data_IF_191159982409
#
_entry.id   IF_191159982409
#
_cell.length_a   1.000
_cell.length_b   1.000
_cell.length_c   1.000
_cell.angle_alpha   90.00
_cell.angle_beta   90.00
_cell.angle_gamma   90.00
#
_symmetry.space_group_name_H-M   'P 1'
#
loop_
_entity.id
_entity.type
_entity.pdbx_description
1 polymer ?
#
# COMPACT_ATOMS: atom_id res chain seq x y z
N UNK A 1 -9.91 -9.12 7.96
CA UNK A 1 -10.66 -8.45 6.50
C UNK A 1 -11.15 -9.92 5.79
N UNK A 2 -12.53 -9.93 5.46
CA UNK A 2 -13.50 -10.89 5.00
C UNK A 2 -14.23 -9.78 3.99
N UNK A 3 -14.41 -10.77 2.65
CA UNK A 3 -14.64 -10.25 1.84
C UNK A 3 -17.18 -10.32 1.99
N UNK A 4 -17.18 -9.10 1.61
CA UNK A 4 -18.67 -9.67 1.70
C UNK A 4 -19.28 -8.59 0.00
N UNK A 5 -19.92 -9.59 -0.55
CA UNK A 5 -20.88 -8.87 -1.44
C UNK A 5 -21.02 -7.80 -2.06
N UNK A 6 -20.51 -7.16 -3.68
CA UNK A 6 -20.76 -6.03 -4.32
C UNK A 6 -22.19 -5.22 -4.44
N UNK A 7 -22.90 -5.52 -3.57
CA UNK A 7 -24.25 -4.56 -3.00
C UNK A 7 -24.08 -3.87 -1.69
N UNK A 8 -23.11 -3.12 -1.08
CA UNK A 8 -23.07 -2.35 -0.52
C UNK A 8 -21.95 -1.22 -0.73
N UNK A 9 -21.76 -0.26 -0.44
CA UNK A 9 -20.65 0.84 -0.95
C UNK A 9 -19.41 0.34 -0.33
N UNK A 10 -18.46 0.60 -1.27
CA UNK A 10 -17.12 0.28 -0.91
C UNK A 10 -16.70 1.21 0.30
N UNK A 11 -17.50 2.14 0.72
CA UNK A 11 -17.10 3.17 1.26
C UNK A 11 -17.23 2.56 3.41
N UNK A 12 -18.30 1.92 3.37
CA UNK A 12 -18.73 1.26 4.49
C UNK A 12 -17.78 -0.36 4.74
N UNK A 13 -17.44 -0.83 4.12
CA UNK A 13 -16.28 -1.84 4.29
C UNK A 13 -14.86 -1.80 4.45
N UNK A 14 -14.43 -0.31 4.23
CA UNK A 14 -13.18 0.15 4.28
C UNK A 14 -13.47 0.80 6.10
N UNK A 15 -14.13 1.49 6.75
CA UNK A 15 -14.43 1.73 7.82
C UNK A 15 -14.33 0.85 8.77
N UNK A 16 -15.23 -0.80 8.47
CA UNK A 16 -15.43 -1.76 9.60
C UNK A 16 -14.11 -2.45 9.67
N UNK A 17 -13.34 -2.98 8.16
CA UNK A 17 -11.92 -3.29 8.37
C UNK A 17 -10.98 -2.47 9.39
N UNK A 18 -11.36 -1.38 8.85
CA UNK A 18 -10.02 -0.68 9.65
C UNK A 18 -10.06 -0.90 11.30
N UNK A 19 -11.29 -0.53 11.71
CA UNK A 19 -12.06 -0.64 13.15
C UNK A 19 -11.42 -2.29 13.73
N UNK A 20 -11.67 -3.01 12.95
CA UNK A 20 -11.00 -4.64 13.23
C UNK A 20 -9.54 -4.41 13.54
N UNK A 21 -8.99 -4.32 12.92
CA UNK A 21 -7.40 -3.59 12.08
C UNK A 21 -6.27 -3.14 13.81
N UNK A 22 -7.72 -1.72 14.43
CA UNK A 22 -6.93 -0.95 15.27
C UNK A 22 -7.23 -1.75 16.66
N UNK A 23 -8.27 -2.90 16.92
CA UNK A 23 -8.79 -3.44 17.57
C UNK A 23 -8.00 -4.46 18.07
N UNK A 24 -7.34 -5.01 17.07
CA UNK A 24 -6.33 -6.30 17.03
C UNK A 24 -5.04 -5.84 17.34
N UNK A 25 -4.80 -4.71 16.81
CA UNK A 25 -3.60 -3.99 17.36
C UNK A 25 -3.50 -3.56 19.19
N UNK A 26 -4.46 -3.20 19.05
CA UNK A 26 -4.75 -2.88 20.42
C UNK A 26 -4.45 -4.06 21.30
N UNK A 27 -5.88 -5.01 21.25
CA UNK A 27 -5.22 -6.34 21.91
C UNK A 27 -3.86 -7.02 22.09
N UNK A 28 -3.16 -6.83 20.84
CA UNK A 28 -2.02 -7.20 20.94
C UNK A 28 -0.37 -6.19 21.72
N UNK A 29 -0.56 -5.19 21.49
CA UNK A 29 0.42 -4.05 22.10
C UNK A 29 0.34 -3.30 23.10
N UNK A 30 -1.10 -3.08 23.22
CA UNK A 30 -1.40 -2.33 25.01
C UNK A 30 -2.41 -1.16 24.44
N UNK A 31 -1.67 -0.57 23.32
CA UNK A 31 -1.96 0.94 23.16
C UNK A 31 -2.36 1.15 21.35
N UNK A 32 -2.74 2.26 20.81
CA UNK A 32 -2.98 2.41 19.73
C UNK A 32 -1.39 2.86 19.16
N UNK A 33 -1.41 2.64 17.36
CA UNK A 33 -0.05 2.75 16.30
C UNK A 33 -0.30 4.16 16.91
N UNK A 34 1.07 4.96 16.75
CA UNK A 34 1.13 6.38 16.94
C UNK A 34 1.16 6.47 14.84
N UNK A 35 1.45 5.65 14.40
CA UNK A 35 1.32 6.27 12.76
C UNK A 35 0.49 4.70 12.25
N UNK A 36 -0.12 5.20 11.03
CA UNK A 36 -0.96 4.46 10.57
C UNK A 36 -0.44 4.77 8.81
N UNK A 37 0.23 3.51 7.66
CA UNK A 37 0.53 3.82 6.31
C UNK A 37 -0.63 2.81 5.41
N UNK A 38 -1.10 3.43 4.93
CA UNK A 38 -2.13 2.72 4.11
C UNK A 38 -1.78 2.55 2.41
N UNK A 39 -1.27 1.58 2.40
CA UNK A 39 -1.07 1.41 0.93
C UNK A 39 -1.93 0.65 -0.09
N UNK A 40 -2.75 1.81 -0.88
CA UNK A 40 -3.50 1.22 -2.05
C UNK A 40 -3.11 0.92 -3.23
N UNK A 41 -3.71 -0.28 -3.51
CA UNK A 41 -3.57 -0.59 -4.75
C UNK A 41 -4.95 -0.99 -5.57
N UNK A 42 -4.72 -0.57 -7.22
CA UNK A 42 -6.27 -0.86 -8.21
C UNK A 42 -6.79 0.67 -8.19
N UNK A 43 -5.77 1.66 -8.43
CA UNK A 43 -7.11 2.82 -8.26
C UNK A 43 -6.36 3.95 -9.68
N UNK A 44 -7.14 3.60 -10.74
CA UNK A 44 -6.95 4.43 -11.78
C UNK A 44 -7.02 5.84 -12.03
N UNK A 45 -5.99 6.80 -12.42
CA UNK A 45 -6.18 8.36 -12.46
C UNK A 45 -7.75 9.16 -12.31
N UNK A 46 -8.83 8.60 -13.10
CA UNK A 46 -10.25 9.17 -12.78
C UNK A 46 -10.29 8.68 -11.77
N UNK A 47 -10.10 8.15 -10.83
CA UNK A 47 -10.99 7.60 -9.35
C UNK A 47 -10.10 7.82 -8.64
N UNK A 48 -8.97 8.99 -9.00
CA UNK A 48 -7.62 9.15 -7.62
C UNK A 48 -8.53 10.28 -6.46
N UNK A 49 -9.72 11.04 -7.23
CA UNK A 49 -10.42 12.24 -6.99
C UNK A 49 -11.32 11.69 -5.73
N UNK A 50 -12.04 10.42 -6.32
CA UNK A 50 -12.99 9.62 -5.34
C UNK A 50 -12.43 9.07 -4.23
N UNK A 51 -11.01 8.11 -4.19
CA UNK A 51 -10.36 8.18 -2.89
C UNK A 51 -9.81 9.29 -2.29
N UNK A 52 -9.63 10.50 -2.65
CA UNK A 52 -9.10 11.55 -1.84
C UNK A 52 -10.43 12.07 -1.09
N UNK A 53 -11.59 12.20 -2.15
CA UNK A 53 -13.03 13.12 -1.29
C UNK A 53 -13.63 11.87 -0.75
N UNK A 54 -13.58 10.82 -0.50
CA UNK A 54 -14.33 9.63 0.17
C UNK A 54 -13.38 8.57 0.89
N UNK A 55 -12.53 7.91 0.56
CA UNK A 55 -11.83 6.87 1.17
C UNK A 55 -11.09 7.13 2.55
N UNK A 56 -10.43 8.73 1.89
CA UNK A 56 -9.51 9.18 3.19
C UNK A 56 -10.25 9.97 4.48
N UNK A 57 -11.78 10.84 3.95
CA UNK A 57 -12.39 11.70 5.08
C UNK A 57 -13.11 10.00 5.84
N UNK A 58 -13.61 8.98 5.42
CA UNK A 58 -13.61 7.76 6.26
C UNK A 58 -13.07 7.22 6.98
N UNK A 59 -11.62 7.21 6.70
CA UNK A 59 -10.52 6.60 7.22
C UNK A 59 -10.17 7.94 8.87
N UNK A 60 -10.57 8.81 8.49
CA UNK A 60 -9.89 10.17 9.57
C UNK A 60 -11.40 10.05 10.22
N UNK A 61 -12.46 9.63 10.26
CA UNK A 61 -13.72 9.54 10.99
C UNK A 61 -13.62 8.64 12.04
N UNK A 62 -12.73 6.68 11.15
CA UNK A 62 -12.59 6.05 12.17
C UNK A 62 -11.89 6.13 13.03
N UNK A 63 -10.10 6.62 12.89
CA UNK A 63 -9.36 6.94 13.62
C UNK A 63 -10.08 8.00 14.74
N UNK A 64 -10.44 9.11 14.34
CA UNK A 64 -11.33 10.20 15.72
C UNK A 64 -12.42 9.17 16.77
N UNK A 65 -13.17 8.41 15.94
CA UNK A 65 -14.16 7.37 16.74
C UNK A 65 -13.18 6.65 17.79
N UNK A 66 -12.12 6.04 17.33
CA UNK A 66 -10.97 4.99 17.95
C UNK A 66 -10.64 5.32 18.80
N UNK A 67 -10.08 6.79 18.70
CA UNK A 67 -8.82 7.53 19.91
C UNK A 67 -10.60 8.45 21.12
N UNK A 68 -11.77 8.06 20.60
CA UNK A 68 -12.63 8.80 22.13
C UNK A 68 -11.69 8.52 23.63
N UNK A 69 -11.28 7.47 23.19
CA UNK A 69 -10.86 6.42 24.59
C UNK A 69 -9.15 6.93 24.56
N UNK A 70 -8.53 7.41 23.96
CA UNK A 70 -7.14 7.41 24.21
C UNK A 70 -6.73 8.87 23.66
N UNK A 71 -5.92 9.31 24.56
CA UNK A 71 -4.97 10.68 24.39
C UNK A 71 -4.32 11.20 23.19
N UNK A 72 -4.43 10.29 22.13
CA UNK A 72 -3.75 11.18 20.96
C UNK A 72 -4.25 9.97 19.76
N UNK A 73 -5.00 10.77 18.64
CA UNK A 73 -5.38 10.63 17.35
C UNK A 73 -3.49 9.55 16.72
N UNK A 74 -3.99 8.57 16.35
CA UNK A 74 -3.11 8.08 15.31
C UNK A 74 -2.23 8.67 14.01
N UNK A 75 -1.08 9.14 13.32
CA UNK A 75 -1.26 9.76 12.46
C UNK A 75 -1.35 9.00 11.04
N UNK A 76 -2.18 9.51 10.10
CA UNK A 76 -2.62 8.77 8.59
C UNK A 76 -1.73 8.96 7.54
N UNK A 77 -0.93 8.14 7.05
CA UNK A 77 -0.60 8.28 5.54
C UNK A 77 -1.25 7.52 4.54
N UNK A 78 -1.60 8.02 3.44
CA UNK A 78 -2.49 6.96 2.75
C UNK A 78 -1.21 7.16 1.15
N UNK A 79 -1.11 6.25 0.66
CA UNK A 79 0.08 6.12 -0.72
C UNK A 79 -1.03 5.17 -1.85
N UNK A 80 -1.05 5.54 -2.63
CA UNK A 80 -1.56 5.10 -3.58
C UNK A 80 -0.62 3.83 -4.26
N UNK A 81 -0.22 3.24 -4.96
CA UNK A 81 -0.15 2.24 -5.55
C UNK A 81 0.73 1.88 -6.85
N UNK A 82 0.81 2.17 -8.03
CA UNK A 82 0.41 1.49 -9.58
C UNK A 82 1.53 1.06 -9.60
N UNK A 83 0.99 -0.47 -10.13
CA UNK A 83 1.67 -1.45 -10.49
C UNK A 83 2.75 -1.04 -12.20
N UNK A 84 1.53 -0.86 -12.53
CA UNK A 84 1.48 -0.54 -14.26
C UNK A 84 1.45 0.69 -14.93
N UNK A 85 3.02 1.52 -15.34
CA UNK A 85 3.29 2.96 -15.35
C UNK A 85 4.27 2.59 -16.83
N UNK A 86 3.81 3.45 -17.84
CA UNK A 86 4.31 3.81 -18.94
C UNK A 86 5.74 3.86 -19.15
N UNK A 87 6.27 4.89 -17.70
CA UNK A 87 7.58 5.09 -17.97
C UNK A 87 8.39 4.24 -17.67
N UNK A 88 9.49 3.98 -18.55
CA UNK A 88 10.62 3.48 -18.52
C UNK A 88 11.79 4.30 -18.27
N UNK A 89 12.92 4.10 -16.93
CA UNK A 89 13.99 4.11 -16.66
C UNK A 89 15.31 3.47 -17.20
N UNK A 90 16.03 4.45 -17.53
CA UNK A 90 17.55 3.45 -17.65
C UNK A 90 18.46 4.12 -17.33
N UNK A 91 20.05 3.55 -16.80
CA UNK A 91 20.80 3.85 -16.14
C UNK A 91 22.06 3.54 -17.80
N UNK A 92 23.12 4.22 -17.86
CA UNK A 92 24.04 4.38 -19.03
C UNK A 92 24.99 3.90 -18.35
N UNK A 93 25.58 2.53 -18.68
CA UNK A 93 26.73 1.72 -18.29
C UNK A 93 27.62 1.73 -19.47
N UNK A 94 28.76 2.30 -19.51
CA UNK A 94 29.76 1.46 -20.40
C UNK A 94 29.04 1.59 -22.17
N UNK A 95 28.44 3.23 -22.04
CA UNK A 95 28.04 3.41 -23.73
C UNK A 95 26.78 2.27 -24.06
N UNK A 96 26.15 1.70 -23.32
CA UNK A 96 24.94 1.27 -23.43
C UNK A 96 23.53 1.14 -22.16
N UNK A 97 22.90 1.39 -22.84
CA UNK A 97 21.28 1.09 -21.76
C UNK A 97 20.90 0.06 -20.59
N UNK A 98 21.39 0.14 -19.83
CA UNK A 98 20.62 -1.13 -19.41
C UNK A 98 19.86 -0.59 -17.83
N UNK A 99 19.31 -1.61 -17.35
CA UNK A 99 18.16 -1.40 -16.05
C UNK A 99 19.51 -1.16 -15.29
N UNK A 100 18.19 0.21 -14.71
CA UNK A 100 18.70 0.43 -12.96
C UNK A 100 18.63 -0.07 -11.98
N UNK A 101 20.13 0.15 -11.39
CA UNK A 101 19.88 -1.16 -10.00
C UNK A 101 18.61 -0.98 -8.88
N UNK A 102 18.58 -1.64 -8.31
CA UNK A 102 17.49 -2.04 -7.35
C UNK A 102 17.54 -0.86 -6.44
N UNK A 103 16.63 -0.39 -5.80
CA UNK A 103 16.67 0.70 -4.79
C UNK A 103 16.63 2.33 -5.55
N UNK A 104 16.84 1.63 -6.77
CA UNK A 104 17.08 3.74 -7.84
C UNK A 104 15.29 4.26 -7.37
N UNK A 105 15.45 5.26 -6.60
CA UNK A 105 14.09 6.01 -6.67
C UNK A 105 14.33 7.22 -7.46
N UNK A 106 13.27 7.63 -8.33
CA UNK A 106 12.99 9.23 -9.14
C UNK A 106 11.87 9.77 -9.00
N UNK A 107 11.99 10.65 -7.86
CA UNK A 107 10.98 11.54 -7.46
C UNK A 107 11.17 13.33 -8.18
N UNK A 108 12.78 13.68 -9.13
CA UNK A 108 12.28 14.23 -9.36
C UNK A 108 12.18 14.16 -11.42
N UNK A 109 11.64 15.60 -11.71
CA UNK A 109 11.75 15.38 -13.40
C UNK A 109 10.58 14.67 -14.18
N UNK A 110 10.27 13.73 -13.59
CA UNK A 110 9.37 12.43 -14.21
C UNK A 110 8.28 12.77 -13.10
N UNK A 111 8.43 13.51 -12.30
CA UNK A 111 6.99 13.31 -10.93
C UNK A 111 6.16 14.77 -11.94
N UNK A 112 5.59 14.66 -10.93
CA UNK A 112 4.19 16.49 -11.02
C UNK A 112 4.68 17.19 -10.16
N UNK A 113 4.95 18.50 -9.93
CA UNK A 113 5.38 19.25 -9.26
C UNK A 113 4.47 19.49 -8.20
N UNK A 114 2.94 19.24 -8.43
CA UNK A 114 2.03 19.46 -7.82
C UNK A 114 1.96 18.35 -6.45
N UNK A 115 2.07 17.14 -6.74
CA UNK A 115 1.77 15.71 -6.36
C UNK A 115 3.11 15.57 -5.57
N UNK A 116 3.16 14.68 -4.63
CA UNK A 116 4.23 14.35 -3.56
C UNK A 116 3.80 12.69 -4.73
N UNK A 117 4.99 12.29 -5.04
CA UNK A 117 4.50 11.14 -6.18
C UNK A 117 6.78 11.11 -6.29
N UNK A 118 6.24 9.58 -6.40
CA UNK A 118 8.17 8.99 -7.10
C UNK A 118 7.80 7.47 -7.51
N UNK A 119 8.71 7.51 -8.00
CA UNK A 119 8.98 5.89 -8.78
C UNK A 119 10.01 5.42 -7.72
N UNK A 120 10.06 3.90 -7.57
CA UNK A 120 11.04 2.88 -6.91
C UNK A 120 10.70 1.72 -8.02
N UNK A 121 12.03 1.19 -8.28
CA UNK A 121 12.52 -0.10 -8.93
C UNK A 121 13.12 -1.19 -7.78
N UNK A 122 11.99 -1.58 -7.60
CA UNK A 122 12.07 -2.90 -6.58
C UNK A 122 12.52 -4.15 -6.67
N UNK A 123 12.06 -4.50 -8.20
CA UNK A 123 11.83 -5.92 -9.08
C UNK A 123 13.51 -6.02 -9.95
N UNK A 124 14.23 -6.73 -10.10
CA UNK A 124 14.93 -7.27 -11.39
C UNK A 124 14.11 -7.50 -12.08
N UNK A 125 14.13 -7.15 -13.62
CA UNK A 125 13.77 -7.57 -14.68
C UNK A 125 15.07 -8.41 -15.62
N UNK A 126 15.17 -9.70 -15.60
CA UNK A 126 16.10 -10.41 -16.14
C UNK A 126 16.32 -10.30 -17.73
N UNK A 127 15.75 -10.17 -18.41
CA UNK A 127 15.49 -10.70 -19.95
C UNK A 127 14.60 -9.13 -20.68
N UNK A 128 14.16 -8.64 -20.05
CA UNK A 128 13.35 -7.08 -20.97
C UNK A 128 13.46 -6.02 -19.41
N UNK A 129 13.36 -4.49 -19.82
CA UNK A 129 12.90 -3.46 -19.34
C UNK A 129 12.71 -3.45 -18.08
N UNK A 130 12.77 -2.97 -16.63
CA UNK A 130 12.79 -3.28 -15.77
C UNK A 130 10.93 -2.21 -15.40
N UNK A 131 9.88 -2.28 -14.83
CA UNK A 131 8.67 -2.04 -14.71
C UNK A 131 8.60 -0.68 -13.60
N UNK A 132 9.03 0.29 -13.18
CA UNK A 132 8.93 0.49 -12.08
C UNK A 132 7.23 1.09 -11.26
N UNK A 133 7.73 0.61 -10.07
CA UNK A 133 6.11 1.03 -9.65
C UNK A 133 6.31 2.39 -8.97
N UNK A 134 4.90 3.26 -9.39
CA UNK A 134 4.76 4.32 -9.38
C UNK A 134 3.85 4.80 -7.80
N UNK A 135 4.56 5.82 -7.04
CA UNK A 135 3.65 5.53 -5.40
C UNK A 135 3.43 7.09 -5.56
N UNK A 136 2.50 7.46 -4.78
CA UNK A 136 1.48 8.94 -4.90
C UNK A 136 1.10 9.01 -3.55
N UNK A 137 1.59 9.40 -2.79
CA UNK A 137 0.94 9.91 -1.32
C UNK A 137 -0.38 10.91 -1.57
N UNK A 138 -1.21 10.61 -1.05
CA UNK A 138 -2.57 11.44 -1.22
C UNK A 138 -3.11 12.14 -0.41
N UNK A 139 -2.81 11.59 0.80
CA UNK A 139 -2.39 11.91 2.05
C UNK A 139 -1.50 12.15 2.91
N UNK A 140 -1.05 12.74 3.81
CA UNK A 140 -0.36 12.68 4.56
C UNK A 140 -0.33 13.65 6.42
N UNK A 141 0.00 13.23 7.58
CA UNK A 141 -0.36 13.84 8.60
C UNK A 141 0.73 13.20 9.64
N UNK A 142 1.80 12.02 8.84
CA UNK A 142 2.73 12.01 9.67
C UNK A 142 4.00 12.69 10.01
N UNK A 143 4.23 13.38 9.35
CA UNK A 143 5.26 14.50 9.21
C UNK A 143 6.39 14.04 8.64
N UNK A 144 6.10 13.05 7.94
CA UNK A 144 7.62 12.01 7.76
C UNK A 144 8.17 12.78 6.40
N UNK A 145 9.44 13.16 6.56
CA UNK A 145 10.31 13.06 5.17
C UNK A 145 10.16 12.37 4.12
N UNK A 146 10.08 12.86 2.80
CA UNK A 146 10.07 11.99 1.85
C UNK A 146 11.28 11.32 1.28
N UNK A 147 12.08 11.19 2.38
CA UNK A 147 13.37 9.69 2.05
C UNK A 147 13.01 9.03 2.89
N UNK A 148 12.30 9.10 4.40
CA UNK A 148 11.90 8.26 4.75
C UNK A 148 10.73 7.51 4.26
N UNK A 149 9.55 7.84 3.51
CA UNK A 149 8.42 7.41 3.09
C UNK A 149 8.99 6.48 2.02
N UNK A 150 9.84 7.02 0.92
CA UNK A 150 10.42 6.03 0.29
C UNK A 150 11.71 5.15 0.47
N UNK A 151 12.10 5.05 1.79
CA UNK A 151 12.75 4.06 2.47
C UNK A 151 11.73 3.26 3.32
N UNK A 152 11.19 3.62 3.86
CA UNK A 152 10.32 2.53 4.71
C UNK A 152 9.77 1.78 3.49
N UNK A 153 8.64 2.14 2.16
CA UNK A 153 8.50 1.38 1.25
C UNK A 153 9.04 0.54 0.42
N UNK A 154 10.37 0.86 0.21
CA UNK A 154 11.32 -0.27 -0.43
C UNK A 154 11.89 -1.01 0.93
N UNK A 155 11.83 -1.03 2.18
CA UNK A 155 11.98 -2.03 3.13
C UNK A 155 10.49 -2.58 3.22
N UNK A 156 9.42 -2.22 3.09
CA UNK A 156 7.86 -3.08 2.96
C UNK A 156 8.62 -4.17 1.49
N UNK A 157 8.84 -3.48 0.59
CA UNK A 157 8.92 -4.50 -0.63
C UNK A 157 10.01 -5.80 -0.09
N UNK A 158 10.73 -5.88 1.18
CA UNK A 158 11.32 -7.16 1.92
C UNK A 158 11.03 -8.56 2.23
N UNK A 159 9.50 -7.93 2.83
CA UNK A 159 8.89 -8.87 3.71
C UNK A 159 7.74 -9.71 3.09
N UNK A 160 8.00 -10.05 1.43
CA UNK A 160 6.86 -11.00 1.57
C UNK A 160 7.73 -12.13 1.61
N UNK A 161 7.01 -13.23 2.43
CA UNK A 161 7.66 -14.11 2.89
C UNK A 161 7.65 -15.65 1.80
N UNK A 162 6.55 -15.46 0.83
CA UNK A 162 6.83 -16.31 -0.21
C UNK A 162 7.69 -16.33 -1.17
N UNK A 163 8.44 -15.36 -0.83
CA UNK A 163 9.60 -15.10 -2.19
C UNK A 163 11.19 -14.64 -1.25
N UNK A 164 12.24 -15.44 -1.23
CA UNK A 164 13.27 -15.20 -0.92
C UNK A 164 14.37 -13.65 -1.50
N UNK A 165 13.31 -12.98 -1.80
CA UNK A 165 13.79 -11.44 -2.71
C UNK A 165 13.23 -10.48 -2.60
N UNK A 166 13.51 -9.41 -3.04
CA UNK A 166 12.64 -8.42 -3.44
C UNK A 166 11.45 -8.81 -4.38
N UNK A 167 9.88 -7.89 -3.78
CA UNK A 167 8.87 -8.00 -4.92
C UNK A 167 8.81 -6.47 -5.39
N UNK A 168 7.81 -6.50 -6.42
CA UNK A 168 7.98 -4.90 -6.97
C UNK A 168 6.79 -4.05 -6.13
N UNK A 169 5.92 -4.89 -5.13
CA UNK A 169 4.79 -3.97 -4.55
C UNK A 169 5.20 -4.25 -2.97
N UNK A 170 4.93 -3.67 -2.02
CA UNK A 170 4.98 -3.58 -0.89
C UNK A 170 4.20 -4.85 0.25
N UNK A 171 4.69 -5.05 0.82
CA UNK A 171 4.39 -6.96 1.00
C UNK A 171 2.88 -6.36 1.82
N UNK A 172 2.50 -5.72 2.01
CA UNK A 172 0.75 -5.77 2.65
C UNK A 172 0.20 -5.42 1.07
N UNK A 173 -0.04 -5.04 -0.05
CA UNK A 173 -0.13 -4.52 -0.95
C UNK A 173 -0.34 -6.52 -1.88
N UNK A 174 0.71 -7.31 -1.56
CA UNK A 174 1.06 -8.54 -2.14
C UNK A 174 0.28 -9.34 -1.49
N UNK A 175 0.44 -9.19 -0.20
CA UNK A 175 -0.58 -10.34 0.93
C UNK A 175 -1.93 -10.08 1.08
N UNK A 176 -2.74 -8.59 0.21
CA UNK A 176 -3.71 -8.26 -0.03
C UNK A 176 -4.21 -8.30 -1.74
N UNK A 177 -3.57 -8.84 -2.44
CA UNK A 177 -3.89 -9.30 -3.55
C UNK A 177 -3.63 -10.63 -4.28
N UNK A 178 -2.79 -11.60 -3.21
CA UNK A 178 -3.13 -12.97 -2.71
C UNK A 178 -4.20 -12.98 -2.37
N UNK A 179 -4.90 -13.29 -1.27
CA UNK A 179 -6.13 -13.52 -0.92
C UNK A 179 -7.09 -12.67 -1.20
N UNK A 180 -6.89 -11.77 -2.16
CA UNK A 180 -8.07 -11.46 -2.75
C UNK A 180 -8.27 -12.49 -4.19
N UNK A 181 -7.02 -12.87 -4.38
CA UNK A 181 -6.67 -14.09 -6.14
C UNK A 181 -7.58 -15.30 -5.28
N UNK A 182 -7.11 -15.84 -4.36
CA UNK A 182 -7.41 -17.11 -3.36
C UNK A 182 -8.96 -16.80 -3.56
N UNK A 183 -9.75 -16.28 -2.61
CA UNK A 183 -11.16 -15.92 -2.52
C UNK A 183 -12.09 -15.57 -3.77
N UNK A 184 -11.72 -15.16 -4.54
CA UNK A 184 -12.14 -14.56 -5.66
C UNK A 184 -12.17 -15.95 -6.98
N UNK A 185 -11.14 -16.20 -6.94
CA UNK A 185 -10.98 -17.64 -8.26
C UNK A 185 -10.99 -18.98 -7.49
N UNK A 186 -11.20 -19.03 -6.17
CA UNK A 186 -11.12 -20.42 -5.34
C UNK A 186 -12.29 -20.80 -4.46
N UNK A 187 -12.69 -20.13 -3.55
CA UNK A 187 -12.79 -20.42 -2.66
C UNK A 187 -14.69 -19.81 -2.70
N UNK A 188 -14.65 -18.48 -3.43
CA UNK A 188 -16.21 -18.02 -3.43
C UNK A 188 -16.83 -17.78 -2.10
N UNK A 189 -16.16 -17.79 -0.94
CA UNK A 189 -16.86 -18.06 0.14
C UNK A 189 -15.69 -16.82 1.08
N UNK A 190 -16.77 -16.27 2.32
CA UNK A 190 -15.43 -16.11 2.99
C UNK A 190 -14.37 -16.57 3.96
N UNK A 191 -13.82 -16.18 4.11
CA UNK A 191 -12.87 -17.42 4.95
C UNK A 191 -13.16 -16.75 6.18
N UNK A 192 -13.03 -18.04 7.28
CA UNK A 192 -13.19 -18.22 8.46
C UNK A 192 -12.74 -17.36 9.19
N UNK A 193 -13.27 -16.69 10.50
CA UNK A 193 -12.46 -15.68 11.25
C UNK A 193 -11.54 -16.42 11.95
N UNK A 194 -11.18 -17.72 12.52
CA UNK A 194 -10.23 -18.24 13.27
C UNK A 194 -8.67 -18.49 12.33
N UNK A 195 -9.15 -17.90 10.95
CA UNK A 195 -7.76 -17.47 10.00
C UNK A 195 -7.20 -16.27 9.98
N UNK A 196 -7.75 -15.51 10.57
CA UNK A 196 -7.68 -13.43 10.17
C UNK A 196 -5.97 -13.55 10.77
N UNK A 197 -5.78 -14.42 11.64
CA UNK A 197 -4.06 -14.29 12.15
C UNK A 197 -3.46 -14.96 11.81
N UNK A 198 -3.86 -15.62 10.65
CA UNK A 198 -2.55 -16.43 9.64
C UNK A 198 -2.96 -16.34 8.18
N UNK A 199 -1.19 -16.59 7.91
CA UNK A 199 -1.37 -16.31 5.85
C UNK A 199 -1.79 -17.58 5.56
N UNK A 200 -2.62 -17.94 5.58
CA UNK A 200 -3.28 -19.25 5.36
C UNK A 200 -3.38 -19.32 3.43
N UNK A 201 -3.45 -17.97 2.90
CA UNK A 201 -3.43 -17.58 1.51
C UNK A 201 -2.41 -17.63 0.80
N UNK A 202 -0.77 -17.84 1.04
CA UNK A 202 0.41 -18.06 0.79
C UNK A 202 0.16 -18.91 -0.19
#
# INVERSE_FOLDING_TARGET
MVSLSFTRSPAIFLSCNSVGALSKWLSCNGQLPTRIIVYRDGVGDGQLKLVVDYEVPQLLVVLDECCGSFSSRPKLSVIIVKKRCPCRFFTEAYRSLQNPPLGTVVDTEATRPEWYDFFLISQVARQVTVNPTYYNVIYDDSGLKPDHMQRLTYKMCHLYYNWPGLIRVPAPCQYASKLTFLVGQSIHHEPSLELVDKLFYL
#
